data_IF_261532145829
#
_entry.id   IF_261532145829
#
_cell.length_a   1.000
_cell.length_b   1.000
_cell.length_c   1.000
_cell.angle_alpha   90.00
_cell.angle_beta   90.00
_cell.angle_gamma   90.00
#
_symmetry.space_group_name_H-M   'P 1'
#
loop_
_entity.id
_entity.type
_entity.pdbx_description
1 polymer ?
#
# COMPACT_ATOMS: atom_id res chain seq x y z
N UNK A 1 -0.75 -0.21 20.10
CA UNK A 1 -2.18 0.35 19.82
C UNK A 1 -2.90 -1.07 18.95
N UNK A 2 -4.22 -1.40 18.63
CA UNK A 2 -4.92 -2.80 18.16
C UNK A 2 -5.59 -1.48 17.49
N UNK A 3 -6.08 -2.10 15.85
CA UNK A 3 -6.83 -1.62 15.08
C UNK A 3 -7.60 -2.95 14.87
N UNK A 4 -8.68 -3.62 14.87
CA UNK A 4 -9.42 -4.53 14.88
C UNK A 4 -10.87 -4.17 13.70
N UNK A 5 -10.63 -5.29 12.72
CA UNK A 5 -11.79 -5.27 11.60
C UNK A 5 -12.27 -6.78 11.51
N UNK A 6 -13.98 -6.07 11.52
CA UNK A 6 -14.61 -7.55 12.14
C UNK A 6 -15.82 -7.66 11.09
N UNK A 7 -15.65 -8.34 10.34
CA UNK A 7 -16.78 -9.02 9.89
C UNK A 7 -17.44 -7.82 8.41
N UNK A 8 -16.13 -6.94 8.22
CA UNK A 8 -16.64 -5.61 7.62
C UNK A 8 -17.09 -5.85 6.36
N UNK A 9 -18.12 -5.20 5.71
CA UNK A 9 -18.65 -5.71 4.61
C UNK A 9 -19.34 -4.62 4.05
N UNK A 10 -19.37 -4.08 2.70
CA UNK A 10 -19.62 -2.72 1.69
C UNK A 10 -20.62 -3.23 0.61
N UNK A 11 -21.90 -2.92 -0.02
CA UNK A 11 -22.73 -2.64 -0.65
C UNK A 11 -23.04 -1.87 -1.05
N UNK A 12 -23.13 -1.77 -2.32
CA UNK A 12 -23.43 -0.82 -3.49
C UNK A 12 -24.51 -1.39 -4.14
N UNK A 13 -26.00 -1.55 -3.88
CA UNK A 13 -27.26 -1.91 -4.69
C UNK A 13 -26.62 -3.73 -4.53
N UNK A 14 -26.51 -4.00 -5.78
CA UNK A 14 -26.19 -5.18 -6.27
C UNK A 14 -24.82 -5.82 -6.06
N UNK A 15 -23.70 -4.40 -6.59
CA UNK A 15 -22.42 -4.61 -6.17
C UNK A 15 -21.63 -4.93 -4.30
N UNK A 16 -20.94 -6.38 -4.35
CA UNK A 16 -20.43 -6.59 -3.16
C UNK A 16 -19.22 -6.05 -3.06
N UNK A 17 -18.63 -4.86 -2.75
CA UNK A 17 -17.50 -4.07 -2.90
C UNK A 17 -15.82 -4.99 -2.05
N UNK A 18 -16.73 -4.88 -0.73
CA UNK A 18 -15.86 -5.48 0.31
C UNK A 18 -16.82 -6.51 1.14
N UNK A 19 -16.57 -8.04 1.59
CA UNK A 19 -17.00 -9.21 2.10
C UNK A 19 -16.63 -10.04 3.26
N UNK A 20 -17.07 -9.89 4.53
CA UNK A 20 -16.82 -10.37 5.62
C UNK A 20 -15.29 -10.26 6.11
N UNK A 21 -14.46 -9.01 5.54
CA UNK A 21 -13.57 -8.75 5.76
C UNK A 21 -12.87 -8.37 7.37
N UNK A 22 -11.66 -9.64 7.64
CA UNK A 22 -11.43 -9.35 9.21
C UNK A 22 -10.16 -9.74 9.45
N UNK A 23 -9.39 -8.88 10.17
CA UNK A 23 -7.86 -8.62 10.39
C UNK A 23 -7.82 -7.95 11.97
N UNK A 24 -6.50 -8.08 12.22
CA UNK A 24 -6.23 -7.58 13.73
C UNK A 24 -4.34 -6.65 13.04
N UNK A 25 -4.82 -5.72 13.45
CA UNK A 25 -3.44 -4.78 12.89
C UNK A 25 -2.68 -4.10 14.36
N UNK A 26 -1.57 -4.47 14.32
CA UNK A 26 -0.66 -3.70 15.30
C UNK A 26 -0.07 -2.81 15.14
N UNK A 27 1.75 -1.99 15.51
CA UNK A 27 2.40 -1.51 14.83
C UNK A 27 3.30 -2.21 13.53
N UNK A 28 3.20 -1.50 12.94
CA UNK A 28 4.45 -2.19 11.51
C UNK A 28 3.60 -1.81 10.52
N UNK A 29 4.16 -2.01 9.06
CA UNK A 29 3.63 -2.14 7.98
C UNK A 29 2.70 -3.32 7.66
N UNK A 30 1.97 -2.62 7.12
CA UNK A 30 0.75 -3.93 6.02
C UNK A 30 0.41 -3.51 4.94
N UNK A 31 0.87 -4.42 3.98
CA UNK A 31 1.01 -4.45 2.11
C UNK A 31 -1.05 -4.50 1.92
N UNK A 32 -1.61 -3.92 1.40
CA UNK A 32 -2.87 -4.45 1.31
C UNK A 32 -2.64 -4.81 -0.33
N UNK A 33 -2.68 -5.59 -1.03
CA UNK A 33 -2.23 -6.33 -2.37
C UNK A 33 -3.69 -6.64 -2.81
N UNK A 34 -3.40 -6.34 -4.06
CA UNK A 34 -5.22 -7.38 -4.86
C UNK A 34 -5.23 -6.59 -6.19
N UNK A 35 -5.53 -7.19 -7.27
CA UNK A 35 -5.66 -6.45 -8.52
C UNK A 35 -7.13 -5.09 -8.36
N UNK A 36 -7.18 -4.35 -9.49
CA UNK A 36 -7.81 -3.33 -9.21
C UNK A 36 -9.32 -3.63 -9.55
N UNK A 37 -10.10 -3.28 -8.70
CA UNK A 37 -11.31 -3.68 -8.15
C UNK A 37 -11.73 -4.43 -7.05
N UNK A 38 -10.70 -4.72 -6.59
CA UNK A 38 -10.74 -6.49 -5.46
C UNK A 38 -11.14 -5.18 -3.88
N UNK A 39 -11.64 -4.22 -4.27
CA UNK A 39 -11.96 -3.35 -2.77
C UNK A 39 -10.94 -2.49 -1.71
N UNK A 40 -9.72 -2.81 -2.03
CA UNK A 40 -8.98 -1.58 -1.81
C UNK A 40 -9.22 -0.34 -0.89
N UNK A 41 -9.49 0.08 -2.05
CA UNK A 41 -9.95 2.00 -1.84
C UNK A 41 -11.29 1.43 -0.51
N UNK A 42 -11.96 1.33 -1.22
CA UNK A 42 -12.99 0.82 -0.12
C UNK A 42 -12.92 0.45 1.10
N UNK A 43 -12.54 -0.70 1.16
CA UNK A 43 -11.76 -0.93 2.57
C UNK A 43 -11.07 -0.11 3.21
N UNK A 44 -9.75 0.92 2.69
CA UNK A 44 -9.46 2.23 3.33
C UNK A 44 -10.22 3.43 3.52
N UNK A 45 -11.18 3.59 3.09
CA UNK A 45 -12.33 4.72 2.81
C UNK A 45 -13.11 4.30 4.21
N UNK A 46 -13.30 2.88 4.31
CA UNK A 46 -14.50 2.45 5.62
C UNK A 46 -13.59 2.91 7.13
N UNK A 47 -12.53 2.61 6.93
CA UNK A 47 -10.81 2.53 7.64
C UNK A 47 -10.95 4.22 8.20
N UNK A 48 -10.95 4.81 6.84
CA UNK A 48 -10.45 6.59 6.86
C UNK A 48 -11.96 7.29 7.99
N UNK A 49 -13.15 6.61 8.05
CA UNK A 49 -13.99 6.98 8.67
C UNK A 49 -14.79 7.96 7.46
N UNK A 50 -14.29 7.98 6.25
CA UNK A 50 -14.66 8.60 5.12
C UNK A 50 -16.08 8.20 4.55
N UNK A 51 -16.05 6.84 4.97
CA UNK A 51 -17.05 5.66 4.29
C UNK A 51 -17.75 4.90 5.86
N UNK A 52 -19.08 4.86 5.86
CA UNK A 52 -19.24 3.58 6.13
C UNK A 52 -19.84 2.39 5.86
N UNK A 53 -19.51 1.41 6.30
CA UNK A 53 -19.64 -0.05 5.97
C UNK A 53 -21.52 -0.14 6.34
N UNK A 54 -21.77 -1.28 5.34
CA UNK A 54 -22.97 -2.12 5.65
C UNK A 54 -23.17 -3.15 6.44
N UNK A 55 -22.36 -3.82 6.74
CA UNK A 55 -21.90 -4.80 7.93
C UNK A 55 -20.81 -4.61 9.12
N UNK A 56 -20.53 -5.21 9.80
CA UNK A 56 -19.24 -5.72 10.51
C UNK A 56 -18.85 -4.12 11.44
N UNK A 57 -17.52 -3.80 12.09
CA UNK A 57 -17.72 -2.82 12.73
C UNK A 57 -15.59 -2.67 12.63
N UNK A 58 -15.18 -1.62 12.86
CA UNK A 58 -13.66 -1.53 13.07
C UNK A 58 -13.86 -0.97 14.27
N UNK A 59 -12.66 -1.43 14.80
CA UNK A 59 -12.63 -1.16 16.50
C UNK A 59 -11.48 -0.71 16.83
N UNK A 60 -10.92 0.58 17.53
CA UNK A 60 -9.49 0.87 17.72
C UNK A 60 -9.35 0.98 19.40
N UNK A 61 -8.59 0.28 19.46
CA UNK A 61 -8.63 -0.37 21.39
C UNK A 61 -9.58 -1.13 21.53
N UNK A 62 -10.18 -1.65 21.15
CA UNK A 62 -11.34 -2.28 21.35
C UNK A 62 -13.02 -1.30 21.91
N UNK A 63 -12.81 -0.33 21.18
CA UNK A 63 -13.78 0.80 21.10
C UNK A 63 -13.93 1.10 19.14
N UNK A 64 -15.41 1.10 19.55
CA UNK A 64 -15.88 1.51 17.72
C UNK A 64 -15.37 2.92 16.95
N UNK A 65 -15.35 3.06 16.35
CA UNK A 65 -14.46 3.81 15.41
C UNK A 65 -15.66 5.10 15.29
N UNK A 66 -16.85 4.99 15.10
CA UNK A 66 -17.66 5.98 15.35
C UNK A 66 -18.40 6.40 16.41
N UNK A 67 -18.19 5.94 18.40
CA UNK A 67 -18.68 6.26 19.31
C UNK A 67 -17.41 6.93 19.39
N UNK A 68 -15.81 6.30 19.03
CA UNK A 68 -14.55 8.06 19.40
C UNK A 68 -14.83 8.63 18.61
N UNK A 69 -15.47 8.98 17.09
CA UNK A 69 -15.37 10.17 16.61
C UNK A 69 -14.56 10.65 15.86
N UNK A 70 -14.36 12.34 16.60
CA UNK A 70 -13.27 13.19 16.74
C UNK A 70 -12.09 12.70 17.04
N UNK A 71 -12.07 11.53 18.52
CA UNK A 71 -10.75 11.19 18.62
C UNK A 71 -9.97 10.10 18.10
N UNK A 72 -10.91 9.77 17.35
CA UNK A 72 -10.31 8.69 15.91
C UNK A 72 -9.66 9.55 15.07
N UNK A 73 -10.50 10.33 14.15
CA UNK A 73 -9.59 10.86 13.29
C UNK A 73 -8.71 11.97 13.70
N UNK A 74 -8.78 11.77 14.78
CA UNK A 74 -7.17 13.00 15.46
C UNK A 74 -6.02 12.50 15.24
N UNK A 75 -6.12 11.14 15.50
CA UNK A 75 -4.77 9.61 15.61
C UNK A 75 -4.57 9.34 13.71
N UNK A 76 -5.97 9.53 13.03
CA UNK A 76 -5.60 9.44 11.53
C UNK A 76 -5.08 9.92 10.60
N UNK A 77 -3.85 9.61 9.92
CA UNK A 77 -3.81 10.53 8.99
C UNK A 77 -3.72 9.57 7.55
N UNK A 78 -4.45 10.21 6.39
CA UNK A 78 -4.82 9.71 5.44
C UNK A 78 -4.74 10.07 3.88
N UNK A 79 -3.75 9.39 2.80
CA UNK A 79 -2.92 10.05 1.70
C UNK A 79 -3.92 9.49 0.60
N UNK A 80 -5.11 9.82 0.04
CA UNK A 80 -5.27 8.75 -0.91
C UNK A 80 -4.79 9.12 -2.28
N UNK A 81 -5.41 8.06 -3.33
CA UNK A 81 -4.62 7.75 -4.11
C UNK A 81 -4.78 9.08 -5.23
N UNK A 82 -5.63 10.29 -5.19
CA UNK A 82 -5.43 11.10 -5.79
C UNK A 82 -5.84 12.15 -4.92
N UNK A 83 -5.00 12.92 -4.40
CA UNK A 83 -4.98 14.12 -3.11
C UNK A 83 -5.03 15.17 -3.84
N UNK A 84 -6.02 15.82 -3.27
CA UNK A 84 -6.04 17.18 -4.05
C UNK A 84 -5.47 18.46 -3.33
N UNK A 85 -4.65 19.47 -4.28
CA UNK A 85 -3.93 20.23 -3.95
C UNK A 85 -4.27 21.15 -4.53
N UNK A 86 -3.73 22.70 -4.11
CA UNK A 86 -3.86 24.22 -5.03
C UNK A 86 -2.55 24.37 -5.84
N UNK A 87 -2.71 24.25 -6.65
CA UNK A 87 -1.85 24.35 -8.26
C UNK A 87 -0.32 25.20 -7.80
N UNK A 88 -1.11 26.81 -7.06
CA UNK A 88 -0.53 28.05 -7.07
C UNK A 88 0.07 28.40 -5.76
N UNK A 89 -0.48 27.22 -4.73
CA UNK A 89 0.32 27.39 -3.32
C UNK A 89 1.94 26.95 -3.44
N UNK A 90 2.44 27.68 -2.50
CA UNK A 90 4.06 26.77 -2.07
C UNK A 90 3.86 25.73 -0.99
N UNK A 91 4.74 24.65 -1.05
CA UNK A 91 4.20 23.59 -0.18
C UNK A 91 4.15 24.30 1.30
N UNK A 92 4.79 24.89 1.29
CA UNK A 92 5.02 25.82 2.67
C UNK A 92 3.60 25.90 3.26
N UNK A 93 2.65 27.37 1.96
CA UNK A 93 1.31 27.56 2.51
C UNK A 93 0.52 26.37 2.69
N UNK A 94 0.81 25.47 1.86
CA UNK A 94 -0.59 23.97 1.25
C UNK A 94 -0.51 23.21 2.84
N UNK A 95 0.78 23.32 3.65
CA UNK A 95 0.84 22.68 5.05
C UNK A 95 0.14 23.74 6.21
N UNK A 96 0.48 24.88 5.84
CA UNK A 96 -0.14 25.67 6.85
C UNK A 96 -1.45 25.50 6.79
N UNK A 97 -2.14 25.54 5.87
CA UNK A 97 -3.51 25.45 5.33
C UNK A 97 -4.33 24.61 5.96
N UNK A 98 -3.67 23.23 5.15
CA UNK A 98 -4.10 22.17 6.01
C UNK A 98 -3.79 21.97 7.52
N UNK A 99 -3.05 22.26 8.29
CA UNK A 99 -2.43 22.44 9.48
C UNK A 99 -4.08 23.24 10.06
N UNK A 100 -4.03 24.19 9.70
CA UNK A 100 -5.56 25.13 10.25
C UNK A 100 -6.78 24.76 9.75
N UNK A 101 -7.14 23.64 8.75
CA UNK A 101 -8.51 22.90 8.76
C UNK A 101 -8.05 21.62 9.83
N UNK A 102 -7.42 21.30 10.43
CA UNK A 102 -6.98 20.19 11.19
C UNK A 102 -7.23 21.08 12.71
N UNK A 103 -7.23 22.09 12.98
CA UNK A 103 -7.12 22.72 13.97
C UNK A 103 -5.39 23.45 15.04
N UNK A 104 -4.69 23.01 13.85
CA UNK A 104 -3.42 23.49 14.85
C UNK A 104 -3.11 24.81 14.89
N UNK A 105 -2.53 24.85 16.45
CA UNK A 105 -2.11 26.46 16.92
C UNK A 105 -1.46 26.25 15.62
N UNK A 106 -1.34 28.29 15.00
CA UNK A 106 -0.31 28.59 13.98
C UNK A 106 1.33 28.40 14.18
N UNK A 107 1.70 28.52 15.90
CA UNK A 107 2.93 28.34 16.12
C UNK A 107 3.34 27.01 15.87
N UNK A 108 2.61 26.38 16.36
CA UNK A 108 2.74 24.69 16.01
C UNK A 108 2.60 24.08 15.04
N UNK A 109 1.76 24.33 13.88
CA UNK A 109 1.75 24.36 13.08
C UNK A 109 2.34 24.73 11.88
N UNK A 110 3.39 25.81 11.82
CA UNK A 110 4.47 26.69 11.61
C UNK A 110 5.93 25.43 11.62
N UNK A 111 6.50 24.91 13.44
CA UNK A 111 6.92 24.37 13.39
C UNK A 111 6.71 23.23 12.57
N UNK A 112 6.10 22.44 13.00
CA UNK A 112 5.46 20.89 12.77
C UNK A 112 5.59 20.84 10.84
N UNK A 113 5.10 21.86 9.85
CA UNK A 113 5.53 22.04 9.06
C UNK A 113 6.71 22.21 8.67
N UNK A 114 7.43 22.81 8.63
CA UNK A 114 8.67 22.77 8.41
C UNK A 114 9.71 21.25 8.15
N UNK A 115 9.28 20.80 9.90
CA UNK A 115 9.94 19.60 10.43
C UNK A 115 9.72 18.33 9.53
N UNK A 116 8.02 18.42 8.91
CA UNK A 116 7.76 17.79 7.66
C UNK A 116 8.67 17.88 6.41
N UNK A 117 8.07 19.08 5.98
CA UNK A 117 8.92 19.62 4.93
C UNK A 117 10.40 18.72 4.67
N UNK A 118 11.12 18.82 6.29
CA UNK A 118 12.52 18.12 6.01
C UNK A 118 12.38 16.92 5.92
N UNK A 119 11.77 16.06 6.77
CA UNK A 119 11.52 14.72 6.94
C UNK A 119 11.24 14.01 5.22
N UNK A 120 10.46 14.32 4.59
CA UNK A 120 10.09 14.12 3.31
C UNK A 120 11.50 15.12 2.35
N UNK A 121 12.13 15.55 2.33
CA UNK A 121 13.40 16.12 1.67
C UNK A 121 12.52 17.02 0.34
N UNK A 122 11.75 18.19 1.23
CA UNK A 122 11.32 18.96 0.54
C UNK A 122 11.69 20.34 1.26
N UNK A 123 12.03 20.48 1.93
CA UNK A 123 12.64 21.83 3.05
C UNK A 123 12.82 23.15 1.89
N UNK A 124 13.74 22.58 0.68
CA UNK A 124 14.71 23.10 -0.46
C UNK A 124 13.56 24.43 -1.42
N UNK A 125 12.44 23.00 -1.52
CA UNK A 125 11.07 23.73 -2.49
C UNK A 125 9.77 24.15 -1.57
N UNK A 126 10.12 24.52 -0.41
CA UNK A 126 8.93 24.75 0.24
C UNK A 126 8.33 26.09 -0.24
N UNK A 127 9.07 27.26 -0.71
CA UNK A 127 8.44 27.90 -0.99
C UNK A 127 8.27 28.24 -2.73
N UNK A 128 8.25 26.89 -3.67
CA UNK A 128 7.83 26.94 -4.78
C UNK A 128 6.72 26.25 -4.88
N UNK A 129 5.82 26.53 -5.99
CA UNK A 129 4.66 26.23 -6.42
C UNK A 129 4.31 25.00 -6.41
N UNK A 130 3.18 23.84 -6.16
CA UNK A 130 2.91 23.04 -5.93
C UNK A 130 2.73 22.71 -7.63
N UNK A 131 2.50 23.43 -8.41
CA UNK A 131 2.50 23.01 -10.10
C UNK A 131 3.38 22.80 -10.74
N UNK A 132 4.72 23.14 -10.27
CA UNK A 132 5.89 22.61 -10.89
C UNK A 132 6.87 21.41 -9.81
N UNK A 133 6.08 21.00 -9.09
CA UNK A 133 6.85 19.98 -8.43
C UNK A 133 6.69 18.24 -9.45
N UNK A 134 7.24 18.21 -9.47
CA UNK A 134 7.39 16.03 -9.70
C UNK A 134 6.31 15.42 -9.10
N UNK A 135 6.08 14.21 -10.07
CA UNK A 135 4.65 13.17 -9.31
C UNK A 135 5.57 13.08 -7.97
N UNK A 136 6.72 12.60 -7.57
CA UNK A 136 7.36 12.31 -6.73
C UNK A 136 7.70 13.48 -5.38
N UNK A 137 7.42 14.54 -5.70
CA UNK A 137 7.62 15.96 -4.82
C UNK A 137 6.41 16.08 -4.26
N UNK A 138 5.32 15.44 -5.19
CA UNK A 138 3.77 15.69 -5.16
C UNK A 138 3.36 14.73 -4.10
N UNK A 139 3.84 13.62 -4.20
CA UNK A 139 3.06 12.46 -3.26
C UNK A 139 4.12 12.49 -1.85
N UNK A 140 5.38 13.03 -2.12
CA UNK A 140 6.17 13.62 -0.14
C UNK A 140 5.42 14.10 -0.09
N UNK A 141 4.91 15.51 -0.31
CA UNK A 141 4.46 16.37 0.01
C UNK A 141 2.20 16.13 0.90
N UNK A 142 1.95 15.09 -0.03
CA UNK A 142 0.85 14.05 0.71
C UNK A 142 1.05 13.76 1.51
N UNK A 143 2.58 12.92 1.73
CA UNK A 143 2.93 12.38 2.97
C UNK A 143 2.87 13.29 3.92
N UNK A 144 3.54 14.00 3.90
CA UNK A 144 3.70 15.07 4.92
C UNK A 144 2.41 15.94 5.56
N UNK A 145 1.75 16.21 4.33
CA UNK A 145 0.12 16.39 4.75
C UNK A 145 -0.32 15.53 5.90
N UNK A 146 -0.71 13.94 5.66
CA UNK A 146 -1.12 13.15 6.43
C UNK A 146 -0.56 13.12 7.51
N UNK A 147 0.23 13.23 7.90
CA UNK A 147 1.44 13.49 9.25
C UNK A 147 1.75 14.45 9.89
N UNK A 148 0.35 15.58 9.59
CA UNK A 148 0.83 16.86 10.27
C UNK A 148 -0.13 16.78 11.81
N UNK A 149 -0.62 15.73 12.27
CA UNK A 149 -1.17 15.55 13.46
C UNK A 149 -0.44 14.52 14.45
N UNK A 150 0.68 14.34 13.89
CA UNK A 150 1.51 13.20 14.25
C UNK A 150 0.18 11.83 14.33
N UNK A 151 0.20 11.02 13.19
CA UNK A 151 -0.62 10.21 13.57
C UNK A 151 -0.58 9.05 14.21
N UNK A 152 -1.46 8.01 14.80
CA UNK A 152 -0.89 6.61 15.12
C UNK A 152 -1.50 5.58 13.68
N UNK A 153 -2.36 5.82 13.18
CA UNK A 153 -2.99 5.23 12.49
C UNK A 153 -2.18 5.78 10.44
N UNK A 154 -1.65 5.16 9.82
CA UNK A 154 -1.23 5.89 8.21
C UNK A 154 -1.89 5.33 7.54
N UNK A 155 -2.49 5.55 6.61
CA UNK A 155 -3.17 4.64 5.76
C UNK A 155 -2.83 5.41 4.45
N UNK A 156 -2.54 4.95 3.52
CA UNK A 156 -1.86 5.23 1.88
C UNK A 156 -2.04 4.43 1.00
N UNK A 157 -3.26 5.00 0.38
CA UNK A 157 -3.74 4.39 -0.73
C UNK A 157 -2.86 5.14 -2.33
N UNK A 158 -2.25 3.58 -2.82
CA UNK A 158 -1.28 3.93 -4.18
C UNK A 158 -0.21 4.64 -3.96
N UNK A 159 0.33 4.41 -3.27
CA UNK A 159 1.35 6.54 -2.87
C UNK A 159 2.32 6.11 -3.96
N UNK A 160 2.94 4.98 -4.53
CA UNK A 160 3.95 4.89 -5.31
C UNK A 160 4.32 4.65 -6.65
N UNK A 161 2.70 4.75 -7.38
CA UNK A 161 2.01 4.55 -8.09
C UNK A 161 2.57 6.16 -9.06
N UNK A 162 3.18 5.84 -10.26
CA UNK A 162 3.70 6.75 -10.91
C UNK A 162 5.28 7.39 -10.68
N UNK A 163 5.65 6.50 -9.65
CA UNK A 163 6.84 6.93 -9.08
C UNK A 163 7.92 6.17 -9.82
N UNK A 164 9.47 6.96 -10.02
CA UNK A 164 10.63 5.90 -10.64
C UNK A 164 11.00 5.35 -9.63
N UNK A 165 12.08 4.20 -9.58
CA UNK A 165 12.88 3.51 -8.91
C UNK A 165 13.51 3.99 -8.10
N UNK A 166 14.26 5.45 -8.19
CA UNK A 166 14.89 5.88 -7.30
C UNK A 166 13.81 6.43 -6.31
N UNK A 167 12.58 7.23 -6.62
CA UNK A 167 11.68 7.60 -5.47
C UNK A 167 11.34 6.73 -4.68
N UNK A 168 10.53 5.23 -5.68
CA UNK A 168 9.92 4.36 -4.60
C UNK A 168 11.09 3.64 -3.97
N UNK A 169 12.06 3.49 -3.72
CA UNK A 169 13.41 3.61 -2.57
C UNK A 169 13.06 4.41 -1.59
N UNK A 170 13.32 5.71 -1.48
CA UNK A 170 13.40 6.39 -0.84
C UNK A 170 12.13 6.42 0.04
N UNK A 171 10.93 6.35 -0.99
CA UNK A 171 9.44 6.41 -0.25
C UNK A 171 9.29 5.13 0.54
N UNK A 172 9.91 3.80 0.31
CA UNK A 172 10.07 2.51 1.14
C UNK A 172 10.70 2.56 2.86
N UNK A 173 12.29 3.53 2.10
CA UNK A 173 12.77 3.23 3.19
C UNK A 173 11.94 4.79 4.79
N UNK A 174 11.14 5.73 3.93
CA UNK A 174 10.48 7.07 4.81
C UNK A 174 9.34 6.23 5.67
N UNK A 175 8.80 5.23 5.01
CA UNK A 175 7.45 4.06 5.25
C UNK A 175 8.03 3.28 6.71
N UNK A 176 9.08 2.66 6.37
CA UNK A 176 9.66 1.65 7.33
C UNK A 176 9.89 2.72 8.65
N UNK A 177 10.41 3.82 8.16
CA UNK A 177 10.87 4.39 9.30
C UNK A 177 10.16 5.07 10.22
N UNK A 178 8.46 5.70 9.62
CA UNK A 178 7.40 6.12 9.93
C UNK A 178 6.53 4.87 10.87
N UNK A 179 6.76 3.50 10.40
CA UNK A 179 5.91 2.57 11.27
C UNK A 179 6.27 2.19 12.34
N UNK A 180 7.61 2.36 12.80
CA UNK A 180 7.97 1.85 14.70
C UNK A 180 6.72 1.76 15.93
N UNK A 181 5.78 3.38 15.69
CA UNK A 181 5.07 3.71 16.68
C UNK A 181 3.83 3.68 15.46
N UNK A 182 3.39 2.76 14.62
CA UNK A 182 2.34 3.18 14.03
C UNK A 182 1.88 1.84 13.35
N UNK A 183 0.66 2.04 12.80
CA UNK A 183 -0.24 0.96 12.65
C UNK A 183 0.06 2.21 10.82
N UNK A 184 0.91 1.31 9.80
CA UNK A 184 0.95 1.61 8.70
C UNK A 184 -0.06 0.99 7.49
N UNK A 185 -0.69 1.38 6.95
CA UNK A 185 -2.12 0.51 5.52
C UNK A 185 -1.07 1.19 4.66
N UNK A 186 -0.73 0.37 3.55
CA UNK A 186 -0.36 0.56 2.10
C UNK A 186 -0.94 -0.34 1.19
N UNK A 187 -1.62 0.17 0.56
CA UNK A 187 -2.26 -0.12 -0.83
C UNK A 187 -1.46 -0.20 -1.71
N UNK A 188 -0.89 -1.81 -2.80
CA UNK A 188 -0.18 -1.29 -3.90
C UNK A 188 -0.67 -2.97 -4.79
N UNK A 189 -0.54 -2.13 -6.05
CA UNK A 189 -0.41 -3.64 -6.90
C UNK A 189 0.97 -3.72 -7.46
N UNK A 190 1.65 -3.18 -6.50
CA UNK A 190 3.89 -3.20 -7.04
C UNK A 190 3.85 -4.13 -5.58
N UNK A 191 4.28 -5.27 -6.33
CA UNK A 191 4.78 -6.29 -4.78
C UNK A 191 5.80 -6.10 -4.28
N UNK A 192 6.68 -5.33 -5.01
CA UNK A 192 8.35 -5.14 -4.32
C UNK A 192 7.92 -3.61 -3.63
N UNK A 193 6.94 -2.93 -3.63
CA UNK A 193 6.89 -1.88 -2.95
C UNK A 193 6.47 -2.03 -1.10
N UNK A 194 6.32 -3.47 -1.27
CA UNK A 194 5.81 -4.04 0.21
C UNK A 194 6.60 -5.09 0.53
N UNK A 195 7.38 -6.05 0.03
CA UNK A 195 7.97 -7.38 0.35
C UNK A 195 9.06 -7.35 1.10
N UNK A 196 9.64 -5.63 1.60
CA UNK A 196 10.94 -5.43 2.04
C UNK A 196 10.41 -5.06 3.30
N UNK A 197 9.49 -4.04 3.49
CA UNK A 197 8.79 -3.52 4.15
C UNK A 197 7.77 -3.85 5.30
N UNK A 198 6.75 -4.42 4.50
CA UNK A 198 6.19 -4.97 5.48
C UNK A 198 5.92 -6.41 6.57
N UNK A 199 5.40 -5.91 7.64
CA UNK A 199 5.31 -6.69 8.69
C UNK A 199 4.46 -7.84 8.27
N UNK A 200 3.16 -7.57 7.77
CA UNK A 200 2.57 -8.78 7.24
C UNK A 200 1.71 -8.03 6.00
N UNK A 201 1.39 -9.15 4.68
CA UNK A 201 0.40 -8.55 3.67
C UNK A 201 -0.41 -9.23 3.88
N UNK A 202 -1.69 -8.33 3.30
CA UNK A 202 -3.43 -8.65 3.42
C UNK A 202 -3.31 -8.86 2.11
N UNK A 203 -3.99 -10.16 1.28
CA UNK A 203 -4.42 -10.19 0.08
C UNK A 203 -5.85 -10.23 -0.53
N UNK A 204 -6.29 -9.15 -0.69
CA UNK A 204 -8.24 -9.09 -1.39
C UNK A 204 -7.88 -9.73 -2.45
N UNK A 205 -8.65 -10.77 -3.15
CA UNK A 205 -9.84 -11.06 -4.22
C UNK A 205 -11.34 -11.00 -4.16
N UNK A 206 -12.02 -10.61 -5.32
CA UNK A 206 -13.27 -9.70 -5.28
C UNK A 206 -13.62 -9.32 -3.75
N UNK A 207 -13.38 -8.95 -3.06
CA UNK A 207 -13.55 -7.83 -1.94
C UNK A 207 -13.64 -8.69 -0.68
N UNK A 208 -13.02 -10.14 -0.86
CA UNK A 208 -12.07 -11.02 0.41
C UNK A 208 -11.13 -10.90 0.69
N UNK A 209 -10.63 -11.21 1.95
CA UNK A 209 -9.68 -11.15 2.38
C UNK A 209 -9.37 -12.62 2.12
N UNK A 210 -7.81 -12.87 1.58
CA UNK A 210 -7.99 -14.02 0.79
C UNK A 210 -6.38 -14.97 1.80
N UNK A 211 -5.99 -13.95 1.80
CA UNK A 211 -4.39 -14.61 2.53
C UNK A 211 -3.89 -13.25 3.64
N UNK A 212 -3.59 -13.62 4.74
CA UNK A 212 -1.99 -12.79 6.27
C UNK A 212 -1.40 -13.34 5.93
N UNK A 213 -0.70 -12.93 6.18
CA UNK A 213 0.51 -13.29 6.90
C UNK A 213 1.42 -12.47 6.90
N UNK A 214 2.74 -12.63 7.46
CA UNK A 214 4.44 -12.22 6.77
C UNK A 214 4.59 -12.73 5.53
N UNK A 215 4.98 -12.04 4.62
CA UNK A 215 6.15 -12.60 3.08
C UNK A 215 6.44 -14.15 3.29
N UNK A 216 7.13 -14.36 4.63
CA UNK A 216 7.88 -15.46 4.22
C UNK A 216 6.66 -16.77 4.24
N UNK A 217 5.47 -16.43 5.13
CA UNK A 217 4.61 -17.27 5.84
C UNK A 217 3.97 -17.41 4.33
N UNK A 218 3.31 -16.31 3.54
CA UNK A 218 2.74 -16.74 2.81
C UNK A 218 3.46 -17.17 1.34
N UNK A 219 5.07 -17.21 1.25
CA UNK A 219 5.39 -17.79 0.07
C UNK A 219 5.35 -19.67 0.38
N UNK A 220 5.50 -19.90 1.86
CA UNK A 220 5.76 -21.09 1.92
C UNK A 220 5.12 -22.15 1.36
N UNK A 221 3.39 -22.08 0.88
CA UNK A 221 3.17 -23.16 0.41
C UNK A 221 3.49 -23.30 -1.03
N UNK A 222 3.75 -22.30 -1.74
CA UNK A 222 4.42 -22.31 -2.74
C UNK A 222 5.84 -22.88 -3.14
N UNK A 223 6.98 -22.80 -2.27
CA UNK A 223 8.21 -23.04 -1.53
C UNK A 223 8.13 -24.73 -2.58
N UNK A 224 9.19 -24.99 -3.36
CA UNK A 224 9.47 -25.76 -3.97
C UNK A 224 8.91 -25.90 -5.67
N UNK A 225 7.35 -25.08 -5.75
CA UNK A 225 6.59 -24.93 -6.93
C UNK A 225 7.20 -24.01 -7.76
N UNK A 226 7.60 -23.05 -7.59
CA UNK A 226 8.69 -22.14 -8.15
C UNK A 226 9.60 -22.55 -9.41
N UNK A 227 9.77 -22.90 -10.78
CA UNK A 227 10.73 -23.30 -11.54
C UNK A 227 11.04 -22.10 -12.65
N UNK A 228 12.65 -22.12 -13.00
CA UNK A 228 12.91 -21.23 -14.41
C UNK A 228 13.06 -22.22 -15.08
N UNK A 229 13.20 -22.01 -16.31
CA UNK A 229 13.91 -22.66 -17.50
C UNK A 229 14.09 -22.15 -18.97
N UNK A 230 15.35 -22.00 -19.21
CA UNK A 230 15.63 -21.91 -20.66
C UNK A 230 15.54 -22.33 -22.01
N UNK A 231 14.32 -22.02 -22.32
CA UNK A 231 14.24 -23.31 -23.96
C UNK A 231 13.82 -22.28 -24.64
N UNK A 232 13.69 -22.84 -26.04
CA UNK A 232 13.48 -22.48 -27.47
C UNK A 232 11.90 -21.42 -27.16
N UNK A 233 12.20 -20.57 -28.10
CA UNK A 233 10.93 -19.87 -27.84
C UNK A 233 9.71 -21.11 -28.78
N UNK A 234 9.66 -22.43 -29.67
CA UNK A 234 8.34 -23.01 -29.82
C UNK A 234 8.42 -23.96 -28.59
N UNK A 235 9.21 -24.19 -27.90
CA UNK A 235 9.31 -24.91 -26.61
C UNK A 235 8.26 -23.69 -25.19
N UNK A 236 8.35 -22.50 -25.43
CA UNK A 236 7.86 -21.89 -24.85
C UNK A 236 6.66 -21.32 -24.79
N UNK A 237 6.14 -21.76 -26.07
CA UNK A 237 4.47 -21.59 -26.49
C UNK A 237 4.09 -22.41 -25.95
N UNK A 238 4.58 -23.76 -25.83
CA UNK A 238 4.15 -25.01 -25.23
C UNK A 238 3.97 -24.94 -23.79
N UNK A 239 5.41 -24.87 -23.23
CA UNK A 239 4.94 -24.86 -21.41
C UNK A 239 3.82 -23.31 -21.31
N UNK A 240 3.76 -22.38 -22.10
CA UNK A 240 2.53 -21.13 -21.54
C UNK A 240 1.34 -22.12 -22.06
N UNK A 241 0.95 -22.69 -22.72
CA UNK A 241 -0.16 -23.45 -23.10
C UNK A 241 -0.92 -24.95 -21.93
N UNK A 242 0.41 -25.43 -21.03
CA UNK A 242 0.30 -25.87 -20.30
C UNK A 242 0.56 -26.08 -18.77
N UNK A 243 1.28 -24.71 -18.64
CA UNK A 243 1.34 -24.21 -17.25
C UNK A 243 0.68 -23.09 -16.85
N UNK A 244 1.04 -22.67 -15.47
CA UNK A 244 0.83 -21.31 -15.11
C UNK A 244 2.29 -20.17 -15.14
N UNK A 245 2.62 -19.52 -16.20
CA UNK A 245 3.59 -18.73 -16.68
C UNK A 245 3.48 -17.72 -15.62
N UNK A 246 4.54 -17.32 -14.85
CA UNK A 246 4.50 -16.12 -13.95
C UNK A 246 4.78 -15.03 -14.16
N UNK A 247 6.33 -15.01 -15.33
CA UNK A 247 6.95 -13.97 -16.45
C UNK A 247 7.77 -14.82 -17.40
N UNK A 248 7.82 -14.03 -18.21
CA UNK A 248 8.80 -14.88 -19.10
C UNK A 248 9.47 -13.49 -20.00
N UNK A 249 10.91 -13.89 -20.05
CA UNK A 249 12.14 -13.09 -20.62
C UNK A 249 13.34 -13.52 -21.97
N UNK A 250 12.76 -12.70 -22.68
CA UNK A 250 14.03 -12.75 -24.15
C UNK A 250 15.39 -12.76 -23.94
N UNK A 251 16.14 -13.94 -23.84
CA UNK A 251 17.35 -13.28 -23.81
C UNK A 251 17.99 -14.23 -24.78
N UNK A 252 19.05 -13.65 -25.59
CA UNK A 252 19.94 -13.89 -26.68
C UNK A 252 19.27 -14.79 -27.69
N UNK A 253 18.29 -15.28 -28.14
CA UNK A 253 18.03 -16.25 -28.74
C UNK A 253 17.12 -17.49 -27.94
N UNK A 254 16.95 -17.24 -27.08
CA UNK A 254 16.23 -18.45 -25.55
C UNK A 254 15.75 -17.73 -24.73
N UNK A 255 14.28 -18.30 -24.60
CA UNK A 255 12.70 -17.42 -23.92
C UNK A 255 13.15 -18.91 -22.18
N UNK A 256 13.23 -17.56 -21.08
CA UNK A 256 13.70 -17.76 -20.09
C UNK A 256 11.81 -17.95 -19.28
N UNK A 257 11.20 -19.01 -18.75
CA UNK A 257 10.60 -18.63 -18.33
C UNK A 257 10.20 -18.92 -16.65
N UNK A 258 9.43 -18.06 -16.17
CA UNK A 258 8.98 -18.42 -14.61
C UNK A 258 7.28 -19.31 -15.00
N UNK A 259 7.48 -20.75 -14.04
CA UNK A 259 6.61 -21.10 -14.01
C UNK A 259 6.25 -21.82 -12.41
N UNK A 260 4.98 -22.10 -12.79
CA UNK A 260 4.33 -22.57 -10.98
C UNK A 260 3.67 -23.73 -11.61
N UNK A 261 4.67 -24.45 -10.78
CA UNK A 261 4.15 -26.47 -10.84
C UNK A 261 4.51 -26.93 -9.45
N UNK A 262 3.87 -27.82 -9.58
CA UNK A 262 3.91 -29.21 -8.71
C UNK A 262 5.44 -30.38 -9.47
N UNK A 263 5.47 -30.39 -10.17
CA UNK A 263 5.69 -31.27 -10.49
C UNK A 263 7.06 -30.14 -11.50
N UNK A 264 8.33 -31.12 -11.93
CA UNK A 264 9.46 -30.08 -12.97
C UNK A 264 8.57 -29.88 -14.43
N UNK A 265 8.30 -28.80 -14.59
CA UNK A 265 7.94 -28.93 -16.28
C UNK A 265 8.88 -29.25 -17.51
N UNK A 266 9.71 -29.34 -17.47
CA UNK A 266 11.17 -29.73 -18.53
C UNK A 266 12.33 -30.07 -18.13
N UNK A 267 12.61 -31.18 -18.54
CA UNK A 267 13.72 -31.52 -18.50
C UNK A 267 14.95 -30.60 -17.85
N UNK A 268 15.54 -29.36 -18.35
CA UNK A 268 16.20 -28.24 -18.04
C UNK A 268 15.22 -27.01 -17.09
N UNK A 269 14.57 -27.33 -16.35
CA UNK A 269 13.71 -26.42 -15.36
C UNK A 269 15.00 -26.73 -14.01
N UNK A 270 15.17 -25.64 -13.15
CA UNK A 270 15.62 -25.84 -11.54
C UNK A 270 14.59 -25.09 -11.37
N UNK A 271 14.98 -25.51 -9.48
CA UNK A 271 13.58 -24.90 -9.14
C UNK A 271 14.20 -23.42 -8.39
N UNK A 272 13.61 -22.61 -7.98
CA UNK A 272 13.61 -21.19 -7.70
C UNK A 272 13.30 -20.64 -6.77
N UNK A 273 13.44 -19.58 -5.30
CA UNK A 273 12.63 -19.28 -4.48
C UNK A 273 11.72 -18.26 -4.89
N UNK A 274 10.15 -18.78 -4.17
CA UNK A 274 9.09 -17.88 -4.84
C UNK A 274 9.49 -16.55 -4.29
N UNK A 275 8.33 -15.71 -5.17
CA UNK A 275 8.27 -14.12 -4.78
C UNK A 275 6.86 -14.13 -4.87
N UNK A 276 6.18 -13.13 -4.30
CA UNK A 276 4.99 -12.63 -4.06
C UNK A 276 4.40 -12.32 -5.92
N UNK A 277 5.45 -12.29 -6.34
CA UNK A 277 4.61 -11.91 -7.50
C UNK A 277 4.46 -13.58 -8.31
N UNK A 278 4.48 -14.38 -7.73
CA UNK A 278 4.34 -16.27 -8.36
C UNK A 278 3.18 -16.56 -7.27
N UNK A 279 1.82 -15.04 -6.80
CA UNK A 279 1.03 -15.80 -5.75
C UNK A 279 -0.09 -14.98 -6.87
#
# INVERSE_FOLDING_TARGET
MELTINELSKEYGSKKAVRHFSAKLTNGVYGLLGANGAGKTTLMRMICDVQTETKGAIMLNGKNIHDLGEQYRNVLGYLPQQFGYYPNFTAYKFLMYIAAIKGLPHIKAHKRSLELLEKVALIEQKNEKIKNFSGGMKQRLGIAQALLNDPKILILDEPTAGLDPKERVRFRNLISALAENRIVILSTHIVSDVEYIAKEILIMKKGELVHQGSPEAILKPIENYVWECEVSRKEAEMLEANFITANLKHSNGAERLRIISEDCPCENAWNVEPTLEDL
#
